data_IF_670277213236
#
_entry.id   IF_670277213236
#
_cell.length_a   1.000
_cell.length_b   1.000
_cell.length_c   1.000
_cell.angle_alpha   90.00
_cell.angle_beta   90.00
_cell.angle_gamma   90.00
#
_symmetry.space_group_name_H-M   'P 1'
#
loop_
_entity.id
_entity.type
_entity.pdbx_description
1 polymer ?
#
# COMPACT_ATOMS: atom_id res chain seq x y z
N UNK A 1 -90.61 32.61 16.05
CA UNK A 1 -89.10 31.88 16.06
C UNK A 1 -89.45 32.07 13.83
N UNK A 2 -88.76 33.41 14.23
CA UNK A 2 -87.74 34.12 14.27
C UNK A 2 -86.41 34.02 13.32
N UNK A 3 -86.53 35.12 12.29
CA UNK A 3 -85.46 36.01 11.80
C UNK A 3 -83.96 35.15 11.27
N UNK A 4 -83.47 35.62 10.10
CA UNK A 4 -82.04 36.17 9.96
C UNK A 4 -81.70 35.37 8.62
N UNK A 5 -81.46 35.77 7.26
CA UNK A 5 -80.65 36.86 6.94
C UNK A 5 -79.25 36.90 6.71
N UNK A 6 -78.85 37.01 5.76
CA UNK A 6 -77.58 37.74 5.46
C UNK A 6 -76.41 36.76 5.11
N UNK A 7 -75.50 37.32 3.86
CA UNK A 7 -74.30 37.05 3.50
C UNK A 7 -73.71 35.44 3.32
N UNK A 8 -73.62 35.33 1.65
CA UNK A 8 -72.45 36.43 1.33
C UNK A 8 -71.62 36.15 -0.08
N UNK A 9 -71.81 36.92 -1.05
CA UNK A 9 -70.41 37.42 -2.00
C UNK A 9 -70.63 36.60 -3.12
N UNK A 10 -70.62 36.77 -4.34
CA UNK A 10 -69.60 35.83 -5.76
C UNK A 10 -68.52 36.27 -6.18
N UNK A 11 -67.87 34.97 -5.82
CA UNK A 11 -66.56 34.97 -6.24
C UNK A 11 -66.23 34.23 -7.70
N UNK A 12 -65.28 35.11 -8.52
CA UNK A 12 -65.40 35.67 -10.04
C UNK A 12 -64.55 34.49 -10.81
N UNK A 13 -64.84 34.82 -12.01
CA UNK A 13 -64.06 33.31 -13.07
C UNK A 13 -62.64 33.41 -13.04
N UNK A 14 -62.20 32.09 -12.80
CA UNK A 14 -60.41 32.04 -12.98
C UNK A 14 -60.04 31.90 -14.75
N UNK A 15 -58.66 32.95 -14.66
CA UNK A 15 -58.49 33.20 -16.29
C UNK A 15 -57.66 31.72 -16.85
N UNK A 16 -57.85 32.27 -18.02
CA UNK A 16 -57.18 31.52 -19.04
C UNK A 16 -55.81 31.24 -18.76
N UNK A 17 -54.91 30.16 -18.81
CA UNK A 17 -53.41 30.00 -18.78
C UNK A 17 -53.18 30.79 -20.12
N UNK A 18 -52.41 31.79 -19.92
CA UNK A 18 -51.48 32.54 -21.09
C UNK A 18 -50.59 31.63 -21.64
N UNK A 19 -50.59 31.22 -22.66
CA UNK A 19 -49.45 30.33 -23.28
C UNK A 19 -48.24 30.99 -23.53
N UNK A 20 -47.27 30.24 -22.03
CA UNK A 20 -45.93 30.57 -22.03
C UNK A 20 -45.16 31.01 -23.53
N UNK A 21 -44.19 31.18 -23.75
CA UNK A 21 -43.82 31.39 -24.72
C UNK A 21 -42.63 29.78 -24.92
N UNK A 22 -41.96 29.69 -26.33
CA UNK A 22 -40.80 28.24 -26.44
C UNK A 22 -39.42 28.45 -25.93
N UNK A 23 -39.26 28.55 -25.21
CA UNK A 23 -37.55 28.13 -24.40
C UNK A 23 -36.85 27.72 -25.65
N UNK A 24 -36.35 28.26 -26.42
CA UNK A 24 -35.20 27.89 -27.24
C UNK A 24 -34.10 26.70 -26.15
N UNK A 25 -34.09 25.75 -26.56
CA UNK A 25 -33.03 25.02 -25.14
C UNK A 25 -31.68 25.54 -25.78
N UNK A 26 -30.57 25.94 -25.15
CA UNK A 26 -28.87 26.43 -25.76
C UNK A 26 -28.72 24.73 -26.03
N UNK A 27 -28.43 25.41 -27.00
CA UNK A 27 -27.87 23.99 -27.74
C UNK A 27 -26.59 23.51 -27.01
N UNK A 28 -26.27 22.47 -26.87
CA UNK A 28 -25.26 21.68 -25.91
C UNK A 28 -23.86 21.48 -26.83
N UNK A 29 -23.12 22.47 -26.95
CA UNK A 29 -21.96 22.29 -27.39
C UNK A 29 -21.59 20.71 -27.41
N UNK A 30 -21.74 20.19 -29.01
CA UNK A 30 -21.41 19.26 -29.19
C UNK A 30 -19.56 18.87 -29.10
N UNK A 31 -19.32 17.95 -28.57
CA UNK A 31 -17.67 17.95 -27.98
C UNK A 31 -17.06 17.83 -29.10
N UNK A 32 -16.64 18.81 -29.98
CA UNK A 32 -15.45 18.29 -30.32
C UNK A 32 -14.50 17.27 -30.23
N UNK A 33 -14.10 16.44 -31.20
CA UNK A 33 -13.21 15.26 -31.05
C UNK A 33 -11.74 16.09 -30.23
N UNK A 34 -10.99 15.37 -29.35
CA UNK A 34 -9.89 15.78 -28.51
C UNK A 34 -8.88 15.82 -29.75
N UNK A 35 -8.02 16.90 -29.72
CA UNK A 35 -6.90 16.87 -30.66
C UNK A 35 -6.18 16.11 -30.90
N UNK A 36 -5.66 15.11 -31.61
CA UNK A 36 -5.21 13.70 -31.91
C UNK A 36 -3.56 13.46 -31.11
N UNK A 37 -2.97 14.89 -30.86
CA UNK A 37 -1.93 15.11 -29.76
C UNK A 37 -2.05 14.83 -28.24
N UNK A 38 -3.89 15.08 -28.00
CA UNK A 38 -3.97 14.87 -26.50
C UNK A 38 -4.57 13.53 -26.32
N UNK A 39 -5.10 12.96 -27.31
CA UNK A 39 -5.48 11.81 -27.23
C UNK A 39 -4.31 10.67 -27.18
N UNK A 40 -3.21 10.91 -28.25
CA UNK A 40 -1.60 10.60 -28.08
C UNK A 40 -1.16 10.51 -26.61
N UNK A 41 -1.30 11.56 -26.46
CA UNK A 41 -0.70 11.62 -24.29
C UNK A 41 -1.38 10.68 -23.45
N UNK A 42 -2.70 11.09 -23.76
CA UNK A 42 -3.58 10.26 -22.90
C UNK A 42 -3.27 8.68 -23.00
N UNK A 43 -3.21 8.18 -24.12
CA UNK A 43 -2.94 6.71 -24.71
C UNK A 43 -0.96 6.55 -23.78
N UNK A 44 -0.11 7.61 -23.70
CA UNK A 44 1.23 7.00 -23.29
C UNK A 44 0.88 7.49 -21.57
N UNK A 45 0.38 8.09 -21.14
CA UNK A 45 0.09 8.31 -19.59
C UNK A 45 -0.74 6.79 -18.94
N UNK A 46 -1.29 6.55 -19.66
CA UNK A 46 -2.19 5.21 -19.58
C UNK A 46 -1.45 3.46 -19.53
N UNK A 47 -0.61 3.85 -20.65
CA UNK A 47 0.56 2.63 -21.06
C UNK A 47 1.68 2.67 -19.64
N UNK A 48 2.24 4.63 -19.31
CA UNK A 48 2.74 4.30 -18.13
C UNK A 48 2.37 4.02 -16.93
N UNK A 49 1.33 4.13 -16.45
CA UNK A 49 0.44 3.80 -15.54
C UNK A 49 0.14 2.40 -14.95
N UNK A 50 -0.02 1.62 -16.54
CA UNK A 50 -0.35 0.36 -16.97
C UNK A 50 1.10 -0.77 -16.42
N UNK A 51 2.14 -0.01 -16.77
CA UNK A 51 3.70 -0.63 -16.24
C UNK A 51 4.10 -0.02 -14.89
N UNK A 52 3.57 1.02 -14.38
CA UNK A 52 4.30 1.03 -13.02
C UNK A 52 3.13 -0.22 -12.07
N UNK A 53 2.01 -0.23 -12.27
CA UNK A 53 1.07 -1.11 -12.12
C UNK A 53 1.29 -2.27 -11.91
N UNK A 54 2.15 -3.18 -13.47
CA UNK A 54 2.29 -4.33 -13.14
C UNK A 54 3.83 -4.24 -12.71
N UNK A 55 4.84 -3.27 -12.60
CA UNK A 55 5.93 -3.55 -11.70
C UNK A 55 5.89 -3.65 -10.23
N UNK A 56 4.86 -2.67 -9.78
CA UNK A 56 4.29 -3.00 -8.72
C UNK A 56 3.88 -3.93 -7.83
N UNK A 57 2.82 -5.02 -9.30
CA UNK A 57 2.39 -6.08 -8.75
C UNK A 57 3.51 -6.88 -8.80
N UNK A 58 4.35 -6.68 -9.45
CA UNK A 58 5.40 -8.01 -9.44
C UNK A 58 6.42 -7.84 -8.33
N UNK A 59 7.03 -6.44 -8.03
CA UNK A 59 7.77 -5.92 -6.83
C UNK A 59 6.80 -6.98 -5.40
N UNK A 60 5.82 -6.83 -5.13
CA UNK A 60 4.88 -7.15 -4.37
C UNK A 60 4.82 -8.64 -4.26
N UNK A 61 4.88 -9.46 -5.10
CA UNK A 61 4.76 -10.65 -4.87
C UNK A 61 6.13 -11.01 -4.72
N UNK A 62 7.32 -10.96 -5.40
CA UNK A 62 8.94 -11.09 -4.84
C UNK A 62 9.01 -10.34 -3.55
N UNK A 63 8.30 -9.61 -2.94
CA UNK A 63 8.89 -9.18 -1.29
C UNK A 63 7.82 -10.29 -0.71
N UNK A 64 7.15 -11.00 -0.94
CA UNK A 64 5.87 -12.19 0.05
C UNK A 64 6.32 -13.30 -0.86
N UNK A 65 7.56 -13.84 -1.68
CA UNK A 65 8.68 -15.05 -2.28
C UNK A 65 9.55 -14.84 -0.62
N UNK A 66 10.65 -13.51 -0.62
CA UNK A 66 11.01 -13.28 0.23
C UNK A 66 11.01 -13.22 1.01
N UNK A 67 9.99 -13.12 1.55
CA UNK A 67 9.55 -13.16 2.86
C UNK A 67 9.24 -14.18 3.35
N UNK A 68 8.55 -15.29 2.60
CA UNK A 68 8.06 -16.86 2.91
C UNK A 68 9.52 -17.45 3.24
N UNK A 69 10.75 -16.91 2.93
CA UNK A 69 11.92 -17.57 2.36
C UNK A 69 12.44 -18.51 1.58
N UNK A 70 11.51 -17.67 0.46
CA UNK A 70 12.11 -18.39 -0.94
C UNK A 70 12.82 -17.41 -1.55
N UNK A 71 14.69 -17.70 -1.30
CA UNK A 71 15.43 -16.86 -1.89
C UNK A 71 16.04 -17.69 -3.23
N UNK A 72 16.23 -17.91 -3.53
CA UNK A 72 16.18 -18.65 -5.14
C UNK A 72 15.56 -18.31 -5.77
N UNK A 73 16.24 -17.63 -6.73
CA UNK A 73 15.33 -17.32 -8.28
C UNK A 73 14.51 -18.56 -8.89
N UNK A 74 15.17 -19.55 -8.99
CA UNK A 74 14.18 -20.83 -9.68
C UNK A 74 13.13 -21.23 -8.51
N UNK A 75 13.28 -21.12 -7.31
CA UNK A 75 12.48 -21.38 -6.81
C UNK A 75 11.06 -20.65 -6.68
N UNK A 76 11.43 -19.24 -6.84
CA UNK A 76 10.67 -17.86 -6.83
C UNK A 76 9.32 -18.33 -8.40
N UNK A 77 10.42 -18.61 -9.42
CA UNK A 77 9.35 -19.04 -10.51
C UNK A 77 8.47 -20.05 -10.49
N UNK A 78 8.94 -21.38 -10.08
CA UNK A 78 8.28 -22.19 -9.69
C UNK A 78 7.13 -21.94 -8.94
N UNK A 79 7.50 -21.16 -7.65
CA UNK A 79 6.52 -21.00 -7.11
C UNK A 79 5.18 -20.21 -7.83
N UNK A 80 5.63 -18.93 -8.56
CA UNK A 80 4.69 -17.72 -8.99
C UNK A 80 4.00 -18.67 -9.98
N UNK A 81 4.59 -20.00 -10.94
CA UNK A 81 3.92 -20.55 -12.08
C UNK A 81 3.07 -21.50 -11.50
N UNK A 82 3.03 -21.93 -10.13
CA UNK A 82 2.14 -22.82 -9.05
C UNK A 82 0.89 -21.41 -8.48
N UNK A 83 1.58 -20.90 -7.91
CA UNK A 83 0.54 -20.09 -7.46
C UNK A 83 -0.79 -19.29 -8.73
N UNK A 84 -0.21 -19.04 -9.80
CA UNK A 84 -0.84 -18.52 -10.88
C UNK A 84 -1.50 -20.10 -11.67
N UNK A 85 -1.44 -20.95 -11.01
CA UNK A 85 -2.31 -22.31 -11.58
C UNK A 85 -3.24 -22.17 -10.27
N UNK A 86 -3.00 -21.69 -9.23
CA UNK A 86 -4.50 -21.95 -7.79
C UNK A 86 -5.78 -21.43 -8.51
N UNK A 87 -6.35 -22.17 -8.21
CA UNK A 87 -8.00 -21.95 -8.06
C UNK A 87 -7.89 -21.02 -7.35
N UNK A 88 -9.23 -19.99 -7.65
CA UNK A 88 -9.63 -19.33 -6.16
C UNK A 88 -10.61 -19.88 -5.40
N UNK A 89 -10.80 -19.96 -3.80
CA UNK A 89 -11.17 -20.74 -3.04
C UNK A 89 -12.94 -20.78 -3.36
N UNK A 90 -13.92 -21.14 -2.29
CA UNK A 90 -15.23 -20.88 -2.03
C UNK A 90 -15.68 -20.04 -2.32
N UNK A 91 -14.91 -18.82 -1.82
CA UNK A 91 -15.04 -17.35 -1.56
C UNK A 91 -14.74 -16.43 -3.04
N UNK A 92 -14.24 -17.53 -3.84
CA UNK A 92 -13.89 -16.46 -4.81
C UNK A 92 -12.45 -15.42 -5.26
N UNK A 93 -12.09 -15.52 -4.03
CA UNK A 93 -10.86 -15.23 -3.55
C UNK A 93 -9.66 -16.11 -3.31
N UNK A 94 -8.54 -16.16 -4.39
CA UNK A 94 -6.88 -16.70 -4.06
C UNK A 94 -6.84 -16.25 -2.89
N UNK A 95 -5.70 -17.42 -2.07
CA UNK A 95 -5.34 -17.07 -0.89
C UNK A 95 -4.14 -15.91 -1.19
N UNK A 96 -3.60 -15.62 -0.47
CA UNK A 96 -2.43 -14.64 -0.44
C UNK A 96 -1.15 -15.52 -0.93
N UNK A 97 -0.13 -14.76 -2.03
CA UNK A 97 1.14 -16.19 -1.62
C UNK A 97 1.69 -16.45 -0.41
N UNK A 98 1.92 -15.44 0.49
CA UNK A 98 2.59 -15.69 1.84
C UNK A 98 1.51 -17.26 2.16
N UNK A 99 0.14 -16.68 2.21
CA UNK A 99 -0.74 -17.55 3.20
C UNK A 99 -0.94 -18.74 2.47
N UNK A 100 -0.56 -19.16 1.13
CA UNK A 100 -0.61 -20.43 0.36
C UNK A 100 0.76 -21.02 0.47
N UNK A 101 2.22 -20.32 0.58
CA UNK A 101 3.23 -20.89 0.92
C UNK A 101 3.52 -21.21 2.18
N UNK A 102 2.11 -20.72 3.27
CA UNK A 102 2.49 -21.12 4.54
C UNK A 102 1.76 -22.92 5.00
N UNK A 103 0.84 -22.99 3.93
CA UNK A 103 0.38 -24.32 3.81
C UNK A 103 0.98 -25.41 3.04
N UNK A 104 1.99 -25.79 4.43
CA UNK A 104 3.46 -26.75 3.04
C UNK A 104 2.78 -27.93 2.96
N UNK A 105 1.65 -28.70 3.53
CA UNK A 105 0.98 -30.17 3.37
C UNK A 105 0.01 -30.09 1.87
N UNK A 106 0.05 -29.02 1.22
CA UNK A 106 -1.26 -28.90 0.11
C UNK A 106 -0.42 -28.24 -1.03
N UNK A 107 1.38 -27.90 -1.00
CA UNK A 107 1.97 -27.55 -1.96
C UNK A 107 2.28 -28.47 -2.30
N UNK A 108 2.75 -27.97 -3.80
CA UNK A 108 3.52 -28.63 -5.07
C UNK A 108 3.86 -29.56 -4.60
N UNK A 109 4.69 -30.53 -4.62
CA UNK A 109 6.49 -30.98 -4.17
C UNK A 109 7.41 -30.12 -4.98
N UNK A 110 7.71 -30.18 -5.95
CA UNK A 110 8.16 -29.35 -6.32
C UNK A 110 8.88 -27.86 -5.81
N UNK A 111 7.24 -26.89 -5.32
CA UNK A 111 7.75 -25.84 -4.26
C UNK A 111 7.84 -25.81 -2.71
N UNK A 112 7.39 -27.34 -2.44
CA UNK A 112 7.87 -27.76 -1.26
C UNK A 112 9.21 -27.57 -0.77
N UNK A 113 9.74 -28.29 -2.17
CA UNK A 113 11.87 -28.66 -2.13
C UNK A 113 12.65 -27.79 -1.66
N UNK A 114 11.76 -26.20 -2.11
CA UNK A 114 12.76 -25.36 -2.03
C UNK A 114 12.18 -24.49 -0.86
N UNK A 115 11.15 -24.79 -0.07
CA UNK A 115 10.85 -23.83 1.04
C UNK A 115 11.76 -24.45 2.20
N UNK A 116 12.50 -23.29 3.07
CA UNK A 116 13.27 -23.56 3.77
C UNK A 116 12.39 -24.96 5.30
N UNK A 117 12.84 -25.87 5.58
CA UNK A 117 12.56 -26.35 6.50
C UNK A 117 11.84 -26.24 7.71
N UNK A 118 10.37 -26.61 8.01
CA UNK A 118 10.19 -26.34 9.24
C UNK A 118 10.83 -26.01 10.67
N UNK A 119 10.94 -24.65 11.14
CA UNK A 119 11.75 -24.83 12.24
C UNK A 119 10.84 -25.83 13.21
N UNK A 120 11.61 -26.92 13.23
CA UNK A 120 10.99 -28.12 14.71
C UNK A 120 10.42 -26.92 15.16
N UNK A 121 9.43 -27.05 15.62
CA UNK A 121 9.14 -26.34 16.88
C UNK A 121 9.65 -26.77 18.47
N UNK A 122 11.08 -26.16 18.87
CA UNK A 122 11.37 -26.69 20.01
C UNK A 122 10.18 -26.98 20.78
N UNK A 123 10.04 -27.90 21.56
CA UNK A 123 9.03 -27.92 22.46
C UNK A 123 9.58 -26.88 23.48
N UNK A 124 8.91 -26.43 24.14
CA UNK A 124 9.10 -25.52 25.21
C UNK A 124 9.98 -26.20 26.25
N UNK A 125 10.89 -25.60 26.51
CA UNK A 125 11.88 -26.11 27.02
C UNK A 125 10.96 -25.83 28.56
N UNK A 126 11.01 -27.69 29.09
CA UNK A 126 11.32 -27.40 30.65
C UNK A 126 11.81 -25.92 31.88
N UNK A 127 10.20 -25.22 32.13
CA UNK A 127 10.98 -24.09 32.94
C UNK A 127 11.57 -24.95 33.68
N UNK A 128 12.76 -25.11 34.34
CA UNK A 128 13.82 -25.02 34.92
C UNK A 128 14.06 -23.85 35.75
N UNK A 129 13.76 -23.65 37.16
CA UNK A 129 13.32 -22.37 38.10
C UNK A 129 14.48 -21.25 37.54
N UNK A 130 13.76 -20.09 38.10
CA UNK A 130 15.09 -18.96 37.50
C UNK A 130 16.27 -19.03 38.08
N UNK A 131 17.54 -19.03 37.97
CA UNK A 131 18.55 -18.30 37.80
C UNK A 131 18.65 -17.05 37.94
N UNK A 132 18.70 -16.69 39.61
CA UNK A 132 19.04 -15.35 39.98
C UNK A 132 20.26 -14.55 39.04
N UNK A 133 19.47 -12.97 38.60
CA UNK A 133 21.16 -12.86 37.95
C UNK A 133 22.28 -12.54 39.12
N UNK A 134 23.03 -13.10 37.98
CA UNK A 134 24.45 -12.75 38.67
C UNK A 134 24.93 -11.37 38.68
N UNK A 135 25.11 -10.60 39.69
CA UNK A 135 25.82 -9.18 39.89
C UNK A 135 26.38 -8.90 38.97
N UNK A 136 26.58 -7.48 38.54
CA UNK A 136 27.72 -7.30 37.53
C UNK A 136 28.83 -7.35 38.30
N UNK A 137 29.79 -7.94 37.79
CA UNK A 137 31.95 -7.52 38.00
C UNK A 137 32.07 -6.62 37.38
N UNK A 138 32.29 -5.46 38.46
CA UNK A 138 33.31 -4.41 37.68
C UNK A 138 34.07 -5.10 37.66
N UNK A 139 35.05 -4.61 36.22
CA UNK A 139 36.15 -4.76 36.19
C UNK A 139 36.78 -3.22 36.14
N UNK A 140 38.68 -3.52 36.93
CA UNK A 140 39.45 -2.61 37.08
C UNK A 140 39.26 -1.50 35.75
N UNK A 141 39.16 -0.49 36.32
CA UNK A 141 39.66 0.90 35.52
C UNK A 141 41.07 1.10 35.37
N UNK A 142 41.24 0.60 33.69
CA UNK A 142 42.78 0.93 33.32
C UNK A 142 43.19 1.68 32.36
N UNK A 143 43.47 3.23 33.00
CA UNK A 143 44.48 3.94 32.14
C UNK A 143 44.35 4.31 30.53
N UNK A 144 43.57 5.64 30.55
CA UNK A 144 43.85 6.42 29.97
C UNK A 144 44.76 6.06 28.41
N UNK A 145 44.15 6.22 27.33
CA UNK A 145 45.27 6.50 25.92
C UNK A 145 44.11 7.12 25.39
N UNK A 146 44.32 8.49 24.93
CA UNK A 146 43.50 9.26 24.16
C UNK A 146 42.81 8.86 22.76
N UNK A 147 41.32 8.50 22.46
CA UNK A 147 40.48 7.96 21.35
C UNK A 147 39.30 8.30 21.27
N UNK A 148 38.77 9.55 21.35
CA UNK A 148 37.23 9.37 21.39
C UNK A 148 36.73 8.69 20.46
N UNK A 149 35.80 7.88 21.19
CA UNK A 149 34.77 6.83 20.54
C UNK A 149 34.13 7.35 19.40
N UNK A 150 34.89 6.56 18.24
CA UNK A 150 33.82 7.72 16.51
C UNK A 150 32.10 7.74 17.21
N UNK A 151 31.97 8.56 17.09
CA UNK A 151 30.57 9.54 17.51
C UNK A 151 29.91 8.58 16.51
N UNK A 152 28.54 7.63 17.06
CA UNK A 152 27.84 7.43 16.31
C UNK A 152 27.46 8.53 14.26
N UNK A 153 28.61 8.27 13.53
CA UNK A 153 28.17 9.00 12.44
C UNK A 153 26.19 9.00 12.24
N UNK A 154 25.59 10.16 12.92
CA UNK A 154 24.29 10.12 12.74
C UNK A 154 23.44 10.11 11.31
N UNK A 155 23.94 8.53 10.29
CA UNK A 155 22.82 8.30 8.85
C UNK A 155 21.98 8.58 9.42
N UNK A 156 21.14 9.71 8.66
CA UNK A 156 19.73 10.22 8.55
C UNK A 156 19.23 8.92 7.59
N UNK A 157 18.33 7.70 8.33
CA UNK A 157 17.75 6.69 7.69
C UNK A 157 17.11 6.80 6.90
N UNK A 158 16.73 5.83 5.75
CA UNK A 158 16.40 5.99 4.60
C UNK A 158 14.71 6.74 4.90
N UNK A 159 14.23 6.23 6.06
CA UNK A 159 12.81 6.34 6.60
C UNK A 159 12.87 7.54 6.83
N UNK A 160 13.55 8.04 7.69
CA UNK A 160 13.71 9.76 8.27
C UNK A 160 13.61 10.79 7.32
N UNK A 161 14.54 10.17 6.35
CA UNK A 161 14.47 11.57 5.19
C UNK A 161 13.38 11.83 4.52
N UNK A 162 12.39 10.60 4.25
CA UNK A 162 10.93 11.07 3.90
C UNK A 162 10.14 11.70 4.66
N UNK A 163 10.42 11.68 6.27
CA UNK A 163 9.58 12.83 6.87
C UNK A 163 10.40 13.96 7.14
N UNK A 164 11.38 14.27 6.18
CA UNK A 164 12.04 15.46 6.54
C UNK A 164 10.90 16.67 5.27
N UNK A 165 10.81 17.38 6.30
CA UNK A 165 10.10 19.10 5.00
C UNK A 165 11.32 19.37 3.84
N UNK A 166 11.28 20.07 3.08
CA UNK A 166 12.26 20.68 2.09
C UNK A 166 13.10 21.26 2.41
N UNK A 167 12.99 22.26 3.15
CA UNK A 167 13.64 23.10 3.88
C UNK A 167 14.79 22.23 4.67
N UNK A 168 14.31 21.05 5.61
CA UNK A 168 15.06 20.39 6.41
C UNK A 168 16.20 19.27 5.47
N UNK A 169 14.99 18.45 4.44
CA UNK A 169 16.00 18.36 3.29
C UNK A 169 17.22 18.87 2.68
N UNK A 170 17.32 19.99 2.13
CA UNK A 170 18.33 20.88 1.75
C UNK A 170 19.29 21.50 2.37
N UNK A 171 19.12 21.39 3.70
CA UNK A 171 20.36 21.34 5.18
C UNK A 171 21.13 19.99 5.28
N UNK A 172 20.12 18.78 5.24
CA UNK A 172 20.27 17.80 5.54
C UNK A 172 21.35 16.82 4.60
N UNK A 173 20.78 17.57 2.59
CA UNK A 173 21.75 16.88 1.83
C UNK A 173 22.76 16.33 1.64
N UNK A 174 23.95 17.45 2.09
CA UNK A 174 25.70 16.90 1.72
C UNK A 174 25.55 16.21 2.35
N UNK A 175 25.14 15.78 4.03
CA UNK A 175 25.48 14.37 4.32
C UNK A 175 24.77 13.37 4.25
N UNK A 176 23.31 13.60 3.67
CA UNK A 176 22.93 12.75 3.16
C UNK A 176 23.96 11.67 1.72
N UNK A 177 24.20 12.43 1.05
CA UNK A 177 25.23 12.18 -0.21
C UNK A 177 26.37 11.54 0.23
N UNK A 178 27.03 12.81 1.77
CA UNK A 178 28.08 11.83 2.08
C UNK A 178 28.44 10.67 2.49
N UNK A 179 27.39 10.28 2.93
CA UNK A 179 26.77 8.87 3.64
C UNK A 179 26.67 7.73 2.21
N UNK A 180 26.25 7.84 1.41
CA UNK A 180 25.80 7.49 0.08
C UNK A 180 27.26 7.48 -1.02
N UNK A 181 28.29 7.67 -0.50
CA UNK A 181 29.77 8.00 -1.44
C UNK A 181 31.14 6.66 -0.71
N UNK A 182 30.62 6.30 0.62
CA UNK A 182 31.39 5.54 1.37
C UNK A 182 30.68 3.84 1.09
N UNK A 183 31.50 3.57 -0.17
CA UNK A 183 31.28 2.42 -0.08
C UNK A 183 32.67 1.54 -1.14
#
# INVERSE_FOLDING_TARGET
>A
MDAQDQSQAPAAPAPTPEAAPPQVAPQAPEAAPPSPDLAALQAKIAAFEAQLQEKESAWSQERELLRSGVLDPEAQEVAKLFYGKLAPGADGKKPSLSGWLAQRDQLPKAVAAYLPAPPVQQAPAPQAGAPQAPAPVRLPDSDRGAGAAPQASSSLSPSAIKDLTPEEYAKSRPAILASLGKR
#
